data_IF_614984622464
#
_entry.id   IF_614984622464
#
_cell.length_a   1.000
_cell.length_b   1.000
_cell.length_c   1.000
_cell.angle_alpha   90.00
_cell.angle_beta   90.00
_cell.angle_gamma   90.00
#
_symmetry.space_group_name_H-M   'P 1'
#
loop_
_entity.id
_entity.type
_entity.pdbx_description
1 polymer ?
#
# COMPACT_ATOMS: atom_id res chain seq x y z
N UNK A 1 -7.90 18.24 9.04
CA UNK A 1 -8.32 16.44 8.42
C UNK A 1 -7.27 15.29 8.77
N UNK A 2 -7.17 14.55 9.35
CA UNK A 2 -7.05 13.35 9.13
C UNK A 2 -6.75 12.63 8.09
N UNK A 3 -5.66 12.66 7.42
CA UNK A 3 -4.60 11.61 6.10
C UNK A 3 -5.30 10.40 5.88
N UNK A 4 -4.57 9.59 7.39
CA UNK A 4 -5.14 8.15 7.78
C UNK A 4 -6.59 8.36 9.24
N UNK A 5 -7.27 7.81 9.00
CA UNK A 5 -8.73 7.49 10.49
C UNK A 5 -8.31 6.39 10.26
N UNK A 6 -8.91 5.65 11.24
CA UNK A 6 -8.73 3.98 11.70
C UNK A 6 -9.02 4.33 12.97
N UNK A 7 -10.72 3.20 13.15
CA UNK A 7 -11.32 2.97 14.68
C UNK A 7 -11.41 1.17 14.21
N UNK A 8 -10.99 1.18 15.82
CA UNK A 8 -11.00 -0.53 15.97
C UNK A 8 -11.23 -1.55 15.10
N UNK A 9 -10.11 -1.20 14.24
CA UNK A 9 -10.17 -2.04 12.83
C UNK A 9 -9.73 -3.25 13.69
N UNK A 10 -10.22 -4.21 12.78
CA UNK A 10 -10.06 -5.39 13.03
C UNK A 10 -9.92 -6.49 12.36
N UNK A 11 -9.31 -7.26 12.18
CA UNK A 11 -8.76 -8.23 11.09
C UNK A 11 -8.32 -9.97 11.87
N UNK A 12 -8.73 -10.72 10.98
CA UNK A 12 -8.73 -12.12 11.30
C UNK A 12 -8.25 -13.24 10.08
N UNK A 13 -6.67 -13.53 9.90
CA UNK A 13 -6.70 -15.18 9.43
C UNK A 13 -7.21 -15.85 9.59
N UNK A 14 -8.00 -16.71 8.28
CA UNK A 14 -8.62 -18.17 8.68
C UNK A 14 -7.58 -18.51 8.34
N UNK A 15 -6.99 -19.69 8.54
CA UNK A 15 -6.39 -20.92 8.09
C UNK A 15 -7.98 -21.95 7.69
N UNK A 16 -7.33 -22.60 6.89
CA UNK A 16 -7.97 -23.81 6.44
C UNK A 16 -7.17 -25.04 6.02
N UNK A 17 -7.51 -26.17 6.59
CA UNK A 17 -7.32 -27.33 5.88
C UNK A 17 -7.56 -28.19 4.37
N UNK A 18 -6.71 -29.08 4.13
CA UNK A 18 -6.63 -29.12 2.42
C UNK A 18 -8.50 -29.63 2.03
N UNK A 19 -8.81 -29.97 2.98
CA UNK A 19 -10.38 -30.31 2.79
C UNK A 19 -11.30 -28.78 2.81
N UNK A 20 -10.78 -27.93 3.15
CA UNK A 20 -11.48 -26.35 2.86
C UNK A 20 -11.89 -26.34 4.65
N UNK A 21 -11.95 -27.00 5.69
CA UNK A 21 -12.33 -26.69 6.78
C UNK A 21 -11.91 -25.48 7.77
N UNK A 22 -12.35 -24.73 8.53
CA UNK A 22 -11.71 -23.64 9.60
C UNK A 22 -10.35 -24.46 10.24
N UNK A 23 -8.74 -24.74 9.93
CA UNK A 23 -8.54 -25.55 11.13
C UNK A 23 -7.74 -24.37 12.28
N UNK A 24 -7.71 -22.88 11.78
CA UNK A 24 -7.66 -21.91 13.01
C UNK A 24 -7.88 -20.77 12.68
N UNK A 25 -7.89 -19.96 13.81
CA UNK A 25 -7.93 -18.52 13.31
C UNK A 25 -7.06 -17.36 13.95
N UNK A 26 -6.96 -17.05 13.10
CA UNK A 26 -5.18 -15.95 14.14
C UNK A 26 -5.72 -14.48 13.79
N UNK A 27 -5.96 -13.72 15.00
CA UNK A 27 -6.54 -12.57 14.96
C UNK A 27 -5.37 -11.80 14.90
N UNK A 28 -5.20 -10.85 14.02
CA UNK A 28 -4.11 -10.05 13.60
C UNK A 28 -4.28 -8.64 14.07
N UNK A 29 -5.30 -7.72 14.11
CA UNK A 29 -5.97 -6.50 14.44
C UNK A 29 -6.64 -7.03 15.24
N UNK A 30 -6.99 -6.07 16.08
CA UNK A 30 -8.23 -6.48 17.61
C UNK A 30 -7.95 -5.08 17.76
N UNK A 31 -8.92 -4.12 17.32
CA UNK A 31 -9.65 -2.63 17.91
C UNK A 31 -8.15 -1.94 17.46
N UNK A 32 -7.68 -1.59 16.46
CA UNK A 32 -6.70 -0.72 16.47
C UNK A 32 -7.03 0.69 15.80
N UNK A 33 -6.41 1.74 16.46
CA UNK A 33 -6.85 2.89 16.37
C UNK A 33 -5.47 3.89 15.67
N UNK A 34 -6.01 4.26 14.73
CA UNK A 34 -4.67 5.17 14.30
C UNK A 34 -5.12 6.51 13.83
N UNK A 35 -4.41 7.57 14.14
CA UNK A 35 -4.62 9.02 13.43
C UNK A 35 -3.69 9.45 12.56
N UNK A 36 -3.56 9.81 11.81
CA UNK A 36 -2.20 10.33 10.77
C UNK A 36 -2.35 11.64 9.81
N UNK A 37 -2.07 13.09 10.55
CA UNK A 37 -2.03 14.07 9.63
C UNK A 37 -1.22 13.92 8.52
N UNK A 38 -1.54 15.03 7.28
CA UNK A 38 -0.70 15.46 6.47
C UNK A 38 0.17 15.68 6.73
N UNK A 39 1.74 15.01 5.83
CA UNK A 39 3.28 15.62 6.18
C UNK A 39 3.49 14.97 7.24
N UNK A 40 2.72 14.38 8.25
CA UNK A 40 3.47 13.21 8.99
C UNK A 40 4.17 12.11 8.79
N UNK A 41 5.14 11.97 9.48
CA UNK A 41 6.23 10.44 10.14
C UNK A 41 5.78 9.70 11.12
N UNK A 42 5.15 8.73 10.39
CA UNK A 42 4.75 7.74 11.71
C UNK A 42 5.56 6.23 11.78
N UNK A 43 6.26 5.85 12.92
CA UNK A 43 6.85 4.75 13.31
C UNK A 43 5.59 3.67 13.71
N UNK A 44 5.79 2.47 13.03
CA UNK A 44 4.73 1.74 13.68
C UNK A 44 6.08 0.62 14.60
N UNK A 45 5.96 0.33 15.67
CA UNK A 45 7.05 -0.54 16.65
C UNK A 45 6.41 -1.52 16.69
N UNK A 46 6.95 -2.81 17.04
CA UNK A 46 6.36 -3.94 17.31
C UNK A 46 7.28 -5.64 16.98
N UNK A 47 6.68 -6.40 17.88
CA UNK A 47 7.92 -7.68 17.52
C UNK A 47 7.51 -8.20 15.96
N UNK A 48 7.87 -9.17 15.72
CA UNK A 48 7.29 -10.31 14.48
C UNK A 48 6.06 -10.99 14.50
N UNK A 49 5.10 -10.71 13.35
CA UNK A 49 3.75 -10.93 13.92
C UNK A 49 3.13 -10.61 14.68
N UNK A 50 3.21 -9.21 15.24
CA UNK A 50 2.04 -8.22 15.62
C UNK A 50 1.25 -7.38 14.92
N UNK A 51 1.21 -7.64 14.06
CA UNK A 51 0.00 -6.92 12.69
C UNK A 51 0.91 -5.82 11.50
N UNK A 52 1.73 -5.36 12.23
CA UNK A 52 2.30 -3.99 11.45
C UNK A 52 2.07 -4.24 9.99
N UNK A 53 2.31 -5.52 9.02
CA UNK A 53 2.43 -5.39 7.45
C UNK A 53 0.62 -5.44 7.61
N UNK A 54 0.01 -6.64 8.29
CA UNK A 54 -1.36 -6.37 7.81
C UNK A 54 -2.13 -4.96 8.29
N UNK A 55 -1.95 -3.98 9.57
CA UNK A 55 -2.22 -2.70 9.16
C UNK A 55 -1.88 -1.85 8.04
N UNK A 56 -0.55 -2.11 7.67
CA UNK A 56 0.12 -1.39 6.19
C UNK A 56 -0.96 -1.93 5.38
N UNK A 57 -0.90 -2.87 5.29
CA UNK A 57 -1.96 -3.57 3.68
C UNK A 57 -3.71 -3.04 3.90
N UNK A 58 -3.92 -3.04 4.75
CA UNK A 58 -5.38 -2.72 4.94
C UNK A 58 -5.32 -0.96 4.23
N UNK A 59 -4.23 0.12 4.61
CA UNK A 59 -3.63 1.36 4.80
C UNK A 59 -3.61 1.75 3.07
N UNK A 60 -3.81 0.56 2.04
CA UNK A 60 -4.15 0.82 0.87
C UNK A 60 -4.96 -0.17 0.11
N UNK A 61 -5.83 -0.94 1.10
CA UNK A 61 -6.85 -1.86 0.72
C UNK A 61 -5.91 -3.50 -0.14
N UNK A 62 -4.86 -3.45 0.48
CA UNK A 62 -4.96 -4.71 0.01
C UNK A 62 -5.28 -6.11 0.63
N UNK A 63 -5.56 -5.40 1.96
CA UNK A 63 -6.60 -6.31 3.13
C UNK A 63 -7.52 -5.44 3.53
N UNK A 64 -9.38 -5.81 3.30
CA UNK A 64 -10.64 -5.23 4.18
C UNK A 64 -10.69 -5.49 5.13
N UNK A 65 -10.67 -4.86 6.55
CA UNK A 65 -11.09 -4.94 7.56
C UNK A 65 -12.40 -5.62 7.54
N UNK A 66 -12.78 -6.28 8.38
CA UNK A 66 -14.07 -7.30 9.21
C UNK A 66 -14.61 -6.28 9.80
N UNK A 67 -14.54 -5.41 10.57
CA UNK A 67 -14.66 -4.57 11.54
C UNK A 67 -14.40 -3.42 11.69
N UNK A 68 -14.83 -2.23 12.34
CA UNK A 68 -14.62 -1.00 12.36
C UNK A 68 -14.55 0.21 11.35
N UNK A 69 -13.48 1.28 11.00
CA UNK A 69 -13.44 1.88 10.06
C UNK A 69 -12.34 2.00 9.66
N UNK A 70 -12.04 2.42 8.69
CA UNK A 70 -10.85 3.04 8.22
C UNK A 70 -10.90 4.18 6.86
N UNK A 71 -10.45 5.13 6.97
CA UNK A 71 -10.39 6.29 6.05
C UNK A 71 -9.22 6.87 5.59
N UNK A 72 -8.64 6.97 4.36
CA UNK A 72 -7.31 7.00 3.69
C UNK A 72 -7.74 8.58 3.16
N UNK A 73 -7.18 9.56 2.77
CA UNK A 73 -7.17 11.23 2.10
C UNK A 73 -8.83 11.67 1.99
N UNK A 74 -9.44 10.83 2.94
CA UNK A 74 -11.09 11.27 3.30
C UNK A 74 -12.05 10.54 2.15
N UNK A 75 -11.39 9.36 1.70
CA UNK A 75 -11.98 8.11 1.14
C UNK A 75 -12.18 6.70 2.59
N UNK A 76 -13.81 6.73 2.26
CA UNK A 76 -14.03 5.17 2.47
C UNK A 76 -13.36 4.24 2.43
N UNK A 77 -12.26 3.40 3.17
CA UNK A 77 -11.76 2.25 2.79
C UNK A 77 -12.76 1.07 3.21
N UNK A 78 -13.86 0.96 3.39
CA UNK A 78 -14.83 -0.21 3.92
C UNK A 78 -15.42 -0.31 2.28
N UNK A 79 -15.60 1.14 1.50
CA UNK A 79 -15.94 0.76 0.38
C UNK A 79 -15.52 0.49 -0.98
N UNK A 80 -15.54 -0.53 -1.26
CA UNK A 80 -14.81 -1.03 -2.65
C UNK A 80 -14.48 -0.35 -3.77
N UNK A 81 -15.42 0.73 -4.06
CA UNK A 81 -15.82 1.67 -5.07
C UNK A 81 -14.83 2.54 -4.51
N UNK A 82 -13.77 2.72 -3.81
CA UNK A 82 -12.79 3.91 -3.42
C UNK A 82 -11.39 2.79 -3.43
N UNK A 83 -11.54 1.75 -3.79
CA UNK A 83 -10.54 0.84 -4.31
C UNK A 83 -9.25 1.59 -5.10
N UNK A 84 -9.63 2.24 -6.35
CA UNK A 84 -8.73 2.74 -7.09
C UNK A 84 -8.03 3.83 -6.35
N UNK A 85 -8.24 4.96 -5.63
CA UNK A 85 -8.00 6.63 -5.19
C UNK A 85 -7.48 6.08 -4.43
N UNK A 86 -7.75 4.96 -3.49
CA UNK A 86 -6.94 4.90 -2.19
C UNK A 86 -5.51 4.33 -2.61
N UNK A 87 -5.63 3.23 -3.59
CA UNK A 87 -4.19 2.70 -3.93
C UNK A 87 -3.27 4.13 -4.82
N UNK A 88 -3.96 5.09 -5.19
CA UNK A 88 -3.14 5.84 -6.20
C UNK A 88 -3.14 6.92 -4.83
N UNK A 89 -3.87 7.21 -3.52
CA UNK A 89 -3.24 8.13 -2.64
C UNK A 89 -2.41 7.58 -1.45
N UNK A 90 -2.18 6.25 -1.40
CA UNK A 90 -1.33 5.21 -0.57
C UNK A 90 -0.55 4.29 -1.00
N UNK A 91 0.89 4.48 -1.98
CA UNK A 91 1.85 3.82 -2.46
C UNK A 91 2.07 2.44 -1.06
N UNK A 92 2.88 1.23 -1.62
CA UNK A 92 3.33 0.68 -0.62
C UNK A 92 4.88 -0.16 -1.02
N UNK A 93 5.57 0.41 -0.02
CA UNK A 93 6.63 -0.53 -0.72
C UNK A 93 6.80 -2.27 0.65
N UNK A 94 6.77 -3.25 -0.13
CA UNK A 94 7.11 -4.72 0.61
C UNK A 94 8.15 -4.57 1.28
N UNK A 95 8.51 -5.57 2.09
CA UNK A 95 9.46 -6.06 2.80
C UNK A 95 10.69 -6.29 2.11
N UNK A 96 10.28 -7.20 0.89
CA UNK A 96 10.97 -7.08 -0.10
C UNK A 96 11.03 -6.63 -1.40
N UNK A 97 11.36 -5.50 -1.84
CA UNK A 97 11.23 -4.42 -2.61
C UNK A 97 11.99 -4.34 -3.78
N UNK A 98 12.70 -5.85 -4.38
CA UNK A 98 12.93 -6.87 -5.53
C UNK A 98 12.16 -7.28 -6.02
N UNK A 99 11.24 -7.99 -5.14
CA UNK A 99 10.23 -8.88 -6.07
C UNK A 99 9.00 -7.50 -6.60
N UNK A 100 8.76 -6.48 -6.56
CA UNK A 100 8.00 -5.34 -6.98
C UNK A 100 8.29 -4.81 -8.62
N UNK A 101 9.76 -4.96 -8.93
CA UNK A 101 10.44 -4.63 -9.73
C UNK A 101 9.87 -5.66 -11.02
N UNK A 102 9.29 -4.73 -12.04
CA UNK A 102 8.50 -5.44 -12.84
C UNK A 102 9.22 -5.19 -14.42
N UNK A 103 10.30 -4.29 -14.63
CA UNK A 103 10.89 -3.84 -15.96
C UNK A 103 12.42 -3.90 -15.63
N UNK A 104 13.21 -4.34 -16.80
CA UNK A 104 14.41 -4.46 -17.00
C UNK A 104 15.13 -3.33 -16.86
N UNK A 105 14.85 -2.11 -16.88
CA UNK A 105 15.50 -0.45 -17.28
C UNK A 105 14.39 0.52 -15.99
N UNK A 106 14.93 1.01 -15.56
CA UNK A 106 14.38 2.04 -14.25
C UNK A 106 13.26 2.94 -14.57
N UNK A 107 13.39 3.47 -15.95
CA UNK A 107 12.50 4.24 -16.53
C UNK A 107 11.61 3.55 -16.62
N UNK A 108 11.17 2.55 -17.08
CA UNK A 108 9.96 1.71 -17.57
C UNK A 108 9.27 1.16 -16.34
N UNK A 109 10.10 1.29 -15.90
CA UNK A 109 9.55 0.24 -14.09
C UNK A 109 8.66 1.56 -13.44
N UNK A 110 9.37 2.90 -13.22
CA UNK A 110 8.64 3.89 -12.83
C UNK A 110 7.15 3.87 -13.57
N UNK A 111 7.54 3.93 -15.16
CA UNK A 111 6.06 4.35 -15.86
C UNK A 111 4.94 3.67 -15.58
N UNK A 112 5.77 2.36 -15.19
CA UNK A 112 4.00 0.94 -15.35
C UNK A 112 3.22 1.65 -14.12
N UNK A 113 3.48 2.30 -13.12
CA UNK A 113 2.18 2.87 -12.35
C UNK A 113 1.35 3.41 -13.25
N UNK A 114 1.29 4.36 -13.64
CA UNK A 114 0.95 5.20 -14.70
C UNK A 114 0.14 4.78 -15.96
N UNK A 115 0.89 3.40 -16.54
CA UNK A 115 0.45 3.21 -17.93
C UNK A 115 -0.49 2.58 -17.65
N UNK A 116 -0.60 1.72 -16.47
CA UNK A 116 -2.29 1.04 -15.87
C UNK A 116 -2.86 1.70 -15.44
N UNK A 117 -2.46 3.04 -15.46
CA UNK A 117 -3.77 3.82 -14.80
C UNK A 117 -4.39 4.71 -15.96
N UNK A 118 -3.76 4.18 -17.25
CA UNK A 118 -4.04 4.64 -18.50
C UNK A 118 -3.77 6.59 -18.99
N UNK A 119 -2.83 6.60 -17.72
CA UNK A 119 -2.11 7.93 -18.52
C UNK A 119 -1.50 8.82 -19.57
N UNK A 120 -1.95 9.55 -20.18
CA UNK A 120 -1.52 10.03 -21.25
C UNK A 120 0.32 10.14 -21.34
N UNK A 121 0.79 9.29 -22.61
CA UNK A 121 2.28 8.94 -22.54
C UNK A 121 3.17 9.87 -22.33
N UNK A 122 2.72 11.24 -22.80
CA UNK A 122 4.19 12.71 -22.50
C UNK A 122 3.56 13.03 -21.39
N UNK A 123 2.73 12.70 -20.43
CA UNK A 123 2.22 12.88 -18.47
C UNK A 123 3.10 11.66 -17.99
N UNK A 124 2.92 10.82 -18.89
CA UNK A 124 3.94 9.40 -18.35
C UNK A 124 5.15 9.86 -17.79
N UNK A 125 5.59 10.09 -19.02
CA UNK A 125 7.13 10.79 -18.88
C UNK A 125 7.62 11.72 -18.29
N UNK A 126 6.91 12.97 -18.13
CA UNK A 126 6.87 14.09 -16.92
C UNK A 126 6.72 13.58 -15.50
N UNK A 127 5.94 12.91 -15.21
CA UNK A 127 6.27 12.09 -14.10
C UNK A 127 7.24 11.08 -13.56
N UNK A 128 7.66 10.39 -14.07
CA UNK A 128 8.70 9.48 -14.44
C UNK A 128 10.14 9.88 -13.70
N UNK A 129 10.21 11.45 -14.80
CA UNK A 129 11.42 12.54 -14.62
C UNK A 129 11.17 13.13 -13.22
N UNK A 130 10.55 13.65 -13.05
CA UNK A 130 10.02 14.29 -11.70
C UNK A 130 10.35 13.18 -10.51
N UNK A 131 9.74 12.17 -10.65
CA UNK A 131 9.95 11.35 -9.56
C UNK A 131 11.44 10.45 -9.20
N UNK A 132 11.93 10.18 -10.35
CA UNK A 132 13.23 10.00 -10.48
C UNK A 132 14.27 11.27 -9.77
N UNK A 133 13.92 12.44 -10.19
CA UNK A 133 14.37 13.75 -9.39
C UNK A 133 14.35 14.02 -7.96
N UNK A 134 12.97 13.60 -7.56
CA UNK A 134 12.82 13.57 -6.11
C UNK A 134 13.51 12.94 -5.38
N UNK A 135 14.00 11.67 -5.84
CA UNK A 135 14.77 10.92 -4.86
C UNK A 135 16.37 10.64 -5.29
N UNK A 136 16.26 11.65 -6.25
CA UNK A 136 18.08 11.55 -6.57
C UNK A 136 18.27 10.38 -7.72
N UNK A 137 17.44 9.92 -7.96
CA UNK A 137 18.06 8.68 -9.05
C UNK A 137 17.77 9.08 -10.99
N UNK A 138 17.76 10.37 -10.84
CA UNK A 138 17.73 10.85 -12.59
C UNK A 138 19.18 10.16 -13.41
N UNK A 139 20.11 10.17 -12.77
CA UNK A 139 21.14 9.00 -13.41
C UNK A 139 21.22 7.78 -13.55
N UNK A 140 20.59 7.20 -13.27
CA UNK A 140 19.93 5.84 -13.31
C UNK A 140 19.25 5.24 -14.19
N UNK A 141 18.54 6.64 -14.83
CA UNK A 141 16.99 6.08 -15.31
C UNK A 141 17.38 5.34 -16.38
N UNK A 142 18.23 5.22 -17.17
CA UNK A 142 18.59 3.91 -18.37
C UNK A 142 19.12 2.55 -17.76
N UNK A 143 19.35 2.40 -16.65
CA UNK A 143 20.18 1.72 -16.03
C UNK A 143 19.26 0.31 -15.73
N UNK A 144 19.52 -0.66 -15.58
CA UNK A 144 19.28 -2.29 -14.89
C UNK A 144 18.66 -1.48 -13.59
N UNK A 145 17.51 -2.12 -12.91
CA UNK A 145 17.34 -1.68 -11.55
C UNK A 145 17.81 -2.57 -10.14
N UNK A 146 18.74 -3.88 -11.18
CA UNK A 146 19.65 -4.88 -10.57
C UNK A 146 21.00 -4.91 -10.62
#
# INVERSE_FOLDING_TARGET
>A
MNFIKARKLKFEYIQRDEEGNVDGVLTALDGVDLDVQPGEFVAILGHNGSGKSTLAKHLNMLLQAEEGTLWVDGKDAMDAANLWEIRQAAGMVFQNPDNQIVASVVEEDVAFGPENLGVPTGEIWRRVEKSLQSVGMSAYRSHSPN
#
